data_IF_964912941506
#
_entry.id   IF_964912941506
#
_cell.length_a   1.000
_cell.length_b   1.000
_cell.length_c   1.000
_cell.angle_alpha   90.00
_cell.angle_beta   90.00
_cell.angle_gamma   90.00
#
_symmetry.space_group_name_H-M   'P 1'
#
loop_
_entity.id
_entity.type
_entity.pdbx_description
1 polymer ?
#
# COMPACT_ATOMS: atom_id res chain seq x y z
N UNK A 1 -15.53 69.21 6.03
CA UNK A 1 -14.91 67.91 4.52
C UNK A 1 -14.45 66.64 6.19
N UNK A 2 -14.75 65.73 5.18
CA UNK A 2 -14.25 64.36 6.03
C UNK A 2 -13.89 63.41 4.81
N UNK A 3 -12.45 63.18 5.50
CA UNK A 3 -11.75 63.11 4.82
C UNK A 3 -11.72 61.06 5.16
N UNK A 4 -12.52 59.94 3.79
CA UNK A 4 -12.20 58.73 4.19
C UNK A 4 -11.34 58.27 3.56
N UNK A 5 -9.97 57.96 4.55
CA UNK A 5 -9.45 57.04 4.32
C UNK A 5 -9.49 55.82 4.36
N UNK A 6 -10.08 55.25 2.55
CA UNK A 6 -9.34 54.08 2.17
C UNK A 6 -8.31 53.30 2.62
N UNK A 7 -9.04 52.20 3.84
CA UNK A 7 -8.19 50.91 4.86
C UNK A 7 -8.15 49.59 3.44
N UNK A 8 -7.11 50.07 2.46
CA UNK A 8 -7.13 48.37 1.93
C UNK A 8 -6.23 47.92 3.06
N UNK A 9 -7.23 46.93 3.14
CA UNK A 9 -6.59 45.22 3.61
C UNK A 9 -6.08 44.54 2.61
N UNK A 10 -4.71 44.96 2.60
CA UNK A 10 -3.71 44.50 1.51
C UNK A 10 -2.75 42.94 2.35
N UNK A 11 -3.43 42.16 3.27
CA UNK A 11 -3.06 41.34 4.27
C UNK A 11 -3.65 39.77 4.12
N UNK A 12 -5.11 39.90 3.34
CA UNK A 12 -5.78 38.89 3.10
C UNK A 12 -5.17 37.64 2.31
N UNK A 13 -4.79 38.47 1.33
CA UNK A 13 -4.60 37.24 -0.05
C UNK A 13 -2.79 36.41 0.64
N UNK A 14 -2.02 37.14 1.04
CA UNK A 14 -1.17 35.89 1.36
C UNK A 14 -1.27 35.10 2.16
N UNK A 15 -2.36 35.10 3.12
CA UNK A 15 -2.26 34.03 4.56
C UNK A 15 -3.41 33.36 3.52
N UNK A 16 -4.39 33.54 2.50
CA UNK A 16 -5.06 32.78 2.25
C UNK A 16 -4.29 31.89 1.42
N UNK A 17 -3.59 32.00 0.50
CA UNK A 17 -2.14 31.65 -0.12
C UNK A 17 -1.51 30.46 0.52
N UNK A 18 -0.98 31.09 1.62
CA UNK A 18 -0.27 30.41 2.46
C UNK A 18 -1.12 28.99 2.70
N UNK A 19 -2.48 29.44 3.72
CA UNK A 19 -3.73 28.51 3.74
C UNK A 19 -3.77 27.14 2.72
N UNK A 20 -4.08 27.80 1.74
CA UNK A 20 -4.54 26.68 0.48
C UNK A 20 -2.69 25.68 0.06
N UNK A 21 -1.88 26.58 0.43
CA UNK A 21 -0.66 25.72 0.45
C UNK A 21 -0.70 24.64 1.37
N UNK A 22 -1.08 24.88 2.36
CA UNK A 22 -0.96 23.85 3.62
C UNK A 22 -1.96 22.80 3.31
N UNK A 23 -2.95 22.67 3.20
CA UNK A 23 -3.98 22.08 2.65
C UNK A 23 -3.69 20.89 1.52
N UNK A 24 -3.02 21.39 0.31
CA UNK A 24 -2.34 20.08 0.09
C UNK A 24 -1.22 19.41 -0.18
N UNK A 25 -0.78 20.19 1.17
CA UNK A 25 1.10 19.10 1.36
C UNK A 25 0.67 17.87 2.54
N UNK A 26 -0.57 17.47 2.32
CA UNK A 26 -0.72 15.80 3.15
C UNK A 26 -1.22 15.17 2.22
N UNK A 27 -0.60 14.72 1.32
CA UNK A 27 -0.95 12.89 0.92
C UNK A 27 0.18 12.42 1.44
N UNK A 28 -0.29 11.96 2.92
CA UNK A 28 0.21 11.03 3.78
C UNK A 28 0.20 10.08 3.04
N UNK A 29 1.02 9.10 2.22
CA UNK A 29 0.96 8.01 2.17
C UNK A 29 1.36 6.98 2.91
N UNK A 30 -0.20 6.56 3.95
CA UNK A 30 0.30 6.41 5.23
C UNK A 30 0.08 4.69 4.83
N UNK A 31 1.44 3.57 5.43
CA UNK A 31 1.96 2.14 5.04
C UNK A 31 0.37 1.77 5.91
N UNK A 32 -0.17 1.31 4.97
CA UNK A 32 -1.39 0.24 5.51
C UNK A 32 -0.94 -1.09 6.46
N UNK A 33 -1.12 -1.19 7.64
CA UNK A 33 -0.89 -2.35 8.18
C UNK A 33 -2.26 -2.91 8.32
N UNK A 34 -1.59 -4.32 8.55
CA UNK A 34 -3.00 -5.25 8.40
C UNK A 34 -2.53 -6.45 10.01
N UNK A 35 -3.89 -7.11 10.50
CA UNK A 35 -3.27 -8.33 11.09
C UNK A 35 -4.12 -9.42 10.52
N UNK A 36 -4.23 -10.91 11.32
CA UNK A 36 -5.19 -11.68 11.14
C UNK A 36 -6.96 -10.83 11.45
N UNK A 37 -7.51 -10.07 12.06
CA UNK A 37 -8.74 -9.84 12.28
C UNK A 37 -9.18 -9.26 11.00
N UNK A 38 -8.41 -8.52 9.78
CA UNK A 38 -8.87 -8.42 9.07
C UNK A 38 -8.12 -8.68 7.69
N UNK A 39 -7.06 -9.47 7.52
CA UNK A 39 -6.30 -10.39 6.82
C UNK A 39 -7.49 -10.64 5.41
N UNK A 40 -8.05 -11.46 5.81
CA UNK A 40 -9.07 -12.20 4.83
C UNK A 40 -9.98 -11.20 4.10
N UNK A 41 -10.78 -10.42 5.05
CA UNK A 41 -11.58 -8.86 3.98
C UNK A 41 -10.72 -8.49 3.07
N UNK A 42 -9.08 -8.26 3.36
CA UNK A 42 -8.49 -7.01 2.25
C UNK A 42 -8.08 -7.81 1.60
N UNK A 43 -7.75 -9.51 1.36
CA UNK A 43 -7.91 -10.24 0.01
C UNK A 43 -8.64 -10.88 -0.88
N UNK A 44 -9.65 -10.63 0.15
CA UNK A 44 -10.83 -11.13 -0.62
C UNK A 44 -12.75 -9.89 -0.60
N UNK A 45 -11.39 -8.85 -0.74
CA UNK A 45 -12.50 -7.44 -1.34
C UNK A 45 -13.07 -7.51 -2.19
N UNK A 46 -14.17 -8.49 -2.15
CA UNK A 46 -15.35 -8.22 -3.37
C UNK A 46 -16.43 -7.56 -3.61
N UNK A 47 -16.53 -6.60 -4.35
CA UNK A 47 -17.83 -6.35 -4.88
C UNK A 47 -19.02 -6.32 -3.51
N UNK A 48 -19.12 -5.66 -2.68
CA UNK A 48 -20.38 -5.16 -2.40
C UNK A 48 -21.65 -4.86 -3.28
N UNK A 49 -20.65 -4.40 -4.81
CA UNK A 49 -21.46 -3.75 -5.73
C UNK A 49 -21.58 -4.03 -7.46
N UNK A 50 -20.96 -5.42 -7.49
CA UNK A 50 -20.82 -6.31 -8.53
C UNK A 50 -20.24 -5.86 -9.88
N UNK A 51 -19.14 -4.83 -9.18
CA UNK A 51 -18.65 -4.47 -10.51
C UNK A 51 -17.37 -6.17 -11.04
N UNK A 52 -16.88 -5.86 -12.19
CA UNK A 52 -16.21 -7.62 -12.50
C UNK A 52 -14.87 -6.78 -12.68
N UNK A 53 -14.41 -5.86 -11.77
CA UNK A 53 -13.10 -5.57 -12.00
C UNK A 53 -11.87 -6.28 -10.79
N UNK A 54 -11.02 -7.03 -11.28
CA UNK A 54 -10.03 -7.63 -11.18
C UNK A 54 -9.23 -7.24 -10.23
N UNK A 55 -9.78 -7.35 -8.72
CA UNK A 55 -8.79 -6.73 -7.69
C UNK A 55 -7.30 -7.72 -7.31
N UNK A 56 -6.27 -6.95 -7.36
CA UNK A 56 -4.59 -7.21 -6.99
C UNK A 56 -4.60 -6.73 -5.46
N UNK A 57 -4.35 -7.81 -4.42
CA UNK A 57 -3.66 -7.39 -3.72
C UNK A 57 -2.11 -7.71 -3.21
N UNK A 58 -1.47 -6.85 -3.02
CA UNK A 58 0.25 -7.47 -2.11
C UNK A 58 0.26 -7.33 -1.27
N UNK A 59 0.59 -8.35 -0.23
CA UNK A 59 0.88 -8.53 1.17
C UNK A 59 2.28 -8.96 1.71
N UNK A 60 3.07 -8.11 1.81
CA UNK A 60 4.13 -8.07 2.41
C UNK A 60 4.06 -8.70 4.23
N UNK A 61 4.25 -9.58 4.20
CA UNK A 61 4.85 -10.55 5.41
C UNK A 61 6.59 -9.98 6.48
N UNK A 62 6.02 -9.07 7.38
CA UNK A 62 7.52 -8.33 7.69
C UNK A 62 7.55 -8.44 9.34
N UNK A 63 8.75 -8.31 9.70
CA UNK A 63 8.99 -8.80 10.98
C UNK A 63 10.16 -7.57 11.41
N UNK A 64 10.36 -7.04 12.57
CA UNK A 64 10.89 -5.52 13.20
C UNK A 64 12.74 -6.02 13.13
N UNK A 65 12.79 -6.97 13.42
CA UNK A 65 14.75 -6.87 13.33
C UNK A 65 14.93 -6.99 12.40
N UNK A 66 13.99 -7.78 11.05
CA UNK A 66 15.11 -7.08 9.63
C UNK A 66 14.49 -6.51 8.90
N UNK A 67 13.42 -5.27 9.62
CA UNK A 67 12.75 -3.88 8.61
C UNK A 67 13.63 -3.20 8.18
N UNK A 68 15.13 -3.48 7.65
CA UNK A 68 15.82 -2.87 7.32
C UNK A 68 16.16 -3.11 5.41
N UNK A 69 15.53 -4.64 5.35
CA UNK A 69 15.20 -5.45 4.09
C UNK A 69 13.20 -5.54 3.82
N UNK A 70 12.88 -4.43 4.64
CA UNK A 70 11.15 -4.38 3.99
C UNK A 70 11.41 -3.85 2.82
N UNK A 71 10.07 -4.27 1.77
CA UNK A 71 10.14 -3.47 0.48
C UNK A 71 10.11 -2.14 0.37
N UNK A 72 10.98 -1.67 0.50
CA UNK A 72 10.97 0.04 0.29
C UNK A 72 9.45 0.91 -1.09
N UNK A 73 9.81 0.24 -2.06
CA UNK A 73 9.11 1.13 -3.42
C UNK A 73 7.61 0.92 -3.29
N UNK A 74 6.64 -0.12 -2.09
CA UNK A 74 5.84 -0.41 -2.22
C UNK A 74 4.63 0.43 -2.55
N UNK A 75 5.22 1.81 -2.47
CA UNK A 75 4.64 3.08 -2.72
C UNK A 75 4.49 3.63 -4.13
N UNK A 76 5.19 2.90 -5.32
CA UNK A 76 5.65 3.13 -6.63
C UNK A 76 4.76 2.18 -7.42
N UNK A 77 4.08 0.62 -6.29
CA UNK A 77 3.41 -0.33 -7.19
C UNK A 77 2.14 0.41 -7.98
N UNK A 78 1.50 0.42 -9.22
CA UNK A 78 0.36 0.32 -9.58
C UNK A 78 -0.76 -0.17 -9.53
N UNK A 79 -1.77 -0.06 -9.71
CA UNK A 79 -2.90 -0.89 -9.86
C UNK A 79 -2.85 -1.89 -9.14
N UNK A 80 -2.50 -2.20 -7.88
CA UNK A 80 -2.76 -2.87 -6.90
C UNK A 80 -3.22 -2.04 -5.55
N UNK A 81 -3.51 -3.09 -4.21
CA UNK A 81 -3.74 -2.43 -2.92
C UNK A 81 -2.54 -2.83 -2.30
N UNK A 82 -1.56 -2.59 -1.97
CA UNK A 82 -0.47 -2.66 -0.25
C UNK A 82 -0.89 -2.63 0.45
N UNK A 83 -0.55 -4.17 1.15
CA UNK A 83 -0.40 -4.07 2.57
C UNK A 83 0.74 -4.77 3.05
N UNK A 84 1.07 -4.15 4.68
CA UNK A 84 1.92 -4.76 5.38
C UNK A 84 1.40 -5.87 6.81
N UNK A 85 2.06 -6.87 6.71
CA UNK A 85 1.69 -7.60 7.99
C UNK A 85 2.83 -7.83 9.05
N UNK A 86 2.85 -7.50 10.33
CA UNK A 86 3.71 -8.21 11.39
C UNK A 86 3.48 -9.38 11.12
N UNK A 87 4.00 -10.29 11.52
CA UNK A 87 4.09 -11.98 11.48
C UNK A 87 3.57 -12.15 13.04
N UNK A 88 4.29 -11.30 13.80
CA UNK A 88 3.81 -11.26 15.69
C UNK A 88 2.42 -11.03 15.95
N UNK A 89 1.40 -10.04 14.52
CA UNK A 89 0.66 -10.26 15.00
C UNK A 89 -0.19 -10.84 14.11
N UNK A 90 0.32 -11.56 13.09
CA UNK A 90 -0.50 -12.53 11.99
C UNK A 90 -0.10 -14.03 11.84
N UNK A 91 -0.65 -14.61 13.61
CA UNK A 91 -0.58 -15.74 13.32
C UNK A 91 -0.87 -17.00 12.62
N UNK A 92 -2.08 -16.33 12.15
CA UNK A 92 -3.11 -17.36 11.66
C UNK A 92 -2.73 -16.87 9.90
N UNK A 93 -2.68 -16.22 9.30
CA UNK A 93 -1.95 -15.60 7.81
C UNK A 93 -0.92 -16.33 7.50
N UNK A 94 0.28 -16.41 8.60
CA UNK A 94 1.31 -16.63 8.75
C UNK A 94 1.43 -18.41 8.23
N UNK A 95 0.65 -18.99 9.37
CA UNK A 95 0.37 -20.59 9.22
C UNK A 95 0.04 -20.72 7.87
N UNK A 96 -1.38 -20.19 7.57
CA UNK A 96 -1.84 -20.65 6.31
C UNK A 96 -1.17 -20.41 4.91
N UNK A 97 -0.50 -19.42 4.75
CA UNK A 97 0.22 -18.89 3.57
C UNK A 97 1.85 -19.39 3.80
N UNK A 98 2.22 -20.19 5.07
CA UNK A 98 3.48 -21.33 5.15
C UNK A 98 4.28 -19.59 5.32
N UNK A 99 4.46 -18.66 5.58
CA UNK A 99 5.69 -17.69 6.14
C UNK A 99 6.37 -18.10 7.09
N UNK A 100 7.67 -18.47 6.59
CA UNK A 100 8.32 -18.83 7.19
C UNK A 100 10.04 -17.91 7.88
N UNK A 101 9.89 -16.86 6.35
CA UNK A 101 10.97 -15.87 6.74
C UNK A 101 10.48 -14.36 5.98
N UNK A 102 10.88 -13.42 6.43
CA UNK A 102 10.29 -12.13 5.90
C UNK A 102 11.88 -11.06 5.66
N UNK A 103 11.56 -10.71 4.74
CA UNK A 103 10.12 -10.34 4.32
C UNK A 103 9.76 -11.55 3.50
N UNK A 104 8.42 -11.51 2.93
CA UNK A 104 7.84 -12.41 2.17
C UNK A 104 6.40 -11.56 1.80
N UNK A 105 6.70 -11.71 -0.11
CA UNK A 105 5.31 -10.99 -0.51
C UNK A 105 5.02 -11.90 -1.11
N UNK A 106 3.57 -11.13 -0.84
CA UNK A 106 2.34 -12.45 -1.74
C UNK A 106 1.34 -11.54 -2.66
N UNK A 107 1.37 -12.17 -4.27
CA UNK A 107 0.25 -11.44 -4.99
C UNK A 107 -1.23 -12.41 -4.42
N UNK A 108 -1.97 -11.51 -4.29
CA UNK A 108 -3.41 -12.08 -4.61
C UNK A 108 -4.42 -11.61 -5.64
N UNK A 109 -4.87 -12.19 -6.23
CA UNK A 109 -6.18 -12.03 -6.60
C UNK A 109 -7.61 -12.99 -6.18
N UNK A 110 -8.24 -11.27 -6.31
CA UNK A 110 -9.77 -11.95 -5.68
C UNK A 110 -9.57 -13.04 -4.61
N UNK A 111 -8.78 -12.66 -3.81
CA UNK A 111 -8.68 -13.60 -2.62
C UNK A 111 -7.48 -14.92 -2.82
N UNK A 112 -7.37 -15.26 -3.93
CA UNK A 112 -6.28 -16.15 -4.50
C UNK A 112 -5.25 -16.27 -4.50
N UNK A 113 -4.10 -17.11 -4.02
CA UNK A 113 -2.84 -16.75 -3.94
C UNK A 113 -1.81 -17.12 -5.05
N UNK A 114 -1.15 -16.12 -6.22
CA UNK A 114 -1.05 -16.03 -7.09
C UNK A 114 0.85 -16.17 -7.63
N UNK A 115 1.22 -15.18 -6.35
CA UNK A 115 3.16 -15.44 -6.64
C UNK A 115 3.17 -14.90 -5.41
N UNK A 116 3.99 -15.88 -4.93
CA UNK A 116 5.27 -15.92 -3.70
C UNK A 116 6.55 -15.37 -3.92
N UNK A 117 7.19 -14.48 -3.51
CA UNK A 117 8.24 -14.21 -3.39
C UNK A 117 8.83 -14.37 -1.85
N UNK A 118 10.11 -15.23 -1.59
CA UNK A 118 10.50 -16.06 -0.45
C UNK A 118 11.79 -15.27 -0.49
N UNK A 119 12.14 -14.21 0.97
CA UNK A 119 13.69 -13.76 1.35
C UNK A 119 14.53 -15.26 1.32
N UNK A 120 15.50 -15.19 0.69
CA UNK A 120 16.44 -16.29 1.14
C UNK A 120 17.50 -16.11 2.53
N UNK A 121 18.50 -16.83 3.02
CA UNK A 121 18.55 -17.13 4.11
C UNK A 121 19.23 -15.73 4.49
N UNK A 122 19.79 -14.81 3.87
CA UNK A 122 20.50 -13.27 4.16
C UNK A 122 19.39 -12.69 4.32
N UNK A 123 18.22 -12.89 4.35
CA UNK A 123 16.78 -12.07 5.07
C UNK A 123 17.06 -10.55 3.76
N UNK A 124 17.56 -10.82 2.54
CA UNK A 124 17.23 -9.58 1.61
C UNK A 124 16.05 -9.61 1.20
N UNK A 125 15.36 -8.25 0.79
CA UNK A 125 14.07 -8.32 0.36
C UNK A 125 14.40 -9.13 -0.84
N UNK A 126 13.18 -9.99 -1.30
CA UNK A 126 13.18 -10.99 -2.22
C UNK A 126 13.05 -10.57 -3.65
N UNK A 127 12.79 -9.53 -4.13
CA UNK A 127 11.82 -9.03 -5.46
C UNK A 127 12.34 -7.35 -5.56
N UNK A 128 12.67 -6.61 -6.64
CA UNK A 128 13.02 -5.77 -7.20
C UNK A 128 11.50 -5.30 -7.49
N UNK A 129 11.08 -3.25 -7.49
CA UNK A 129 9.79 -3.00 -8.03
C UNK A 129 9.33 -3.46 -9.51
N UNK A 130 10.69 -3.53 -9.93
CA UNK A 130 10.41 -3.95 -11.28
C UNK A 130 9.77 -5.28 -11.49
N UNK A 131 10.29 -6.33 -11.25
CA UNK A 131 10.27 -7.62 -11.03
C UNK A 131 8.57 -7.98 -10.54
N UNK A 132 8.72 -7.27 -9.60
CA UNK A 132 7.46 -7.44 -8.42
C UNK A 132 6.12 -6.58 -9.89
N UNK A 133 5.86 -5.74 -10.15
CA UNK A 133 5.28 -4.38 -11.15
C UNK A 133 5.14 -5.56 -12.44
N UNK A 134 5.96 -6.21 -13.14
CA UNK A 134 5.76 -7.47 -14.16
C UNK A 134 5.05 -8.32 -13.59
N UNK A 135 5.32 -9.28 -12.68
CA UNK A 135 4.78 -10.52 -12.04
C UNK A 135 3.04 -9.88 -11.76
N UNK A 136 3.01 -8.47 -11.32
CA UNK A 136 1.55 -7.85 -11.27
C UNK A 136 0.81 -7.92 -12.61
N UNK A 137 1.69 -7.29 -13.67
CA UNK A 137 1.39 -7.20 -14.33
C UNK A 137 0.21 -8.71 -15.39
N UNK A 138 1.14 -9.57 -15.04
CA UNK A 138 1.13 -10.91 -15.67
C UNK A 138 0.34 -11.39 -14.67
N UNK A 139 -0.16 -11.35 -13.83
CA UNK A 139 -1.34 -12.04 -12.65
C UNK A 139 -2.73 -11.23 -13.36
N UNK A 140 -2.80 -9.59 -13.32
CA UNK A 140 -3.58 -9.63 -14.17
C UNK A 140 -4.45 -9.67 -15.45
N UNK A 141 -3.23 -10.10 -16.11
CA UNK A 141 -3.65 -10.33 -17.79
C UNK A 141 -3.56 -11.85 -17.71
N UNK A 142 -3.72 -12.60 -17.10
CA UNK A 142 -3.85 -14.01 -16.59
C UNK A 142 -5.25 -14.98 -17.22
N UNK A 143 -6.48 -14.36 -17.00
CA UNK A 143 -7.50 -14.81 -17.61
C UNK A 143 -8.13 -14.27 -18.89
N UNK A 144 -7.20 -13.47 -19.37
CA UNK A 144 -7.71 -13.26 -20.98
C UNK A 144 -7.53 -14.03 -21.79
N UNK A 145 -7.45 -14.94 -21.55
CA UNK A 145 -7.54 -16.42 -22.25
C UNK A 145 -8.45 -17.65 -22.29
#
# INVERSE_FOLDING_TARGET
MKDYTNFRKKGSMKNLLIFIILLFSTQVFSQKWIDDSVFNEKIHKNDAFGDDETIITVIEFWVEFNKANAFPDWDKLDGVEYFRVDISKAPQAKKDYRVRMAPTIIIFKNGSKEEMFKASLDLECPVTLKELQEAIDEVKTADKF
#
